data_IF_896502000215
#
_entry.id   IF_896502000215
#
_cell.length_a   1.000
_cell.length_b   1.000
_cell.length_c   1.000
_cell.angle_alpha   90.00
_cell.angle_beta   90.00
_cell.angle_gamma   90.00
#
_symmetry.space_group_name_H-M   'P 1'
#
loop_
_entity.id
_entity.type
_entity.pdbx_description
1 polymer ?
#
# COMPACT_ATOMS: atom_id res chain seq x y z
N UNK A 1 -15.32 29.08 -26.73
CA UNK A 1 -16.05 28.20 -26.30
C UNK A 1 -15.57 26.65 -26.27
N UNK A 2 -15.37 25.71 -25.59
CA UNK A 2 -15.57 24.07 -25.38
C UNK A 2 -14.86 23.39 -26.64
N UNK A 3 -14.15 22.42 -26.10
CA UNK A 3 -14.47 20.74 -26.17
C UNK A 3 -14.90 20.61 -27.11
N UNK A 4 -15.23 18.79 -27.62
CA UNK A 4 -14.15 17.84 -26.97
C UNK A 4 -14.72 16.75 -27.87
N UNK A 5 -13.81 16.28 -28.72
CA UNK A 5 -14.33 14.50 -29.18
C UNK A 5 -13.23 14.10 -29.12
N UNK A 6 -13.20 12.83 -28.59
CA UNK A 6 -12.72 11.80 -27.80
C UNK A 6 -13.09 10.21 -28.91
N UNK A 7 -12.86 9.80 -29.29
CA UNK A 7 -12.93 7.99 -29.29
C UNK A 7 -12.61 7.75 -30.62
N UNK A 8 -11.57 6.93 -30.07
CA UNK A 8 -11.21 5.43 -30.64
C UNK A 8 -10.77 4.84 -31.76
N UNK A 9 -9.81 5.01 -32.14
CA UNK A 9 -9.27 4.28 -33.12
C UNK A 9 -8.16 2.92 -32.54
N UNK A 10 -8.66 1.57 -32.63
CA UNK A 10 -7.83 0.41 -32.32
C UNK A 10 -7.08 0.12 -33.38
N UNK A 11 -6.45 -0.72 -32.99
CA UNK A 11 -5.83 -1.93 -33.60
C UNK A 11 -4.70 -1.39 -35.06
N UNK A 12 -3.46 -1.90 -35.05
CA UNK A 12 -2.29 -1.80 -36.21
C UNK A 12 -1.11 -1.34 -35.82
N UNK A 13 -0.39 -2.29 -34.91
CA UNK A 13 0.83 -2.77 -35.45
C UNK A 13 1.43 -2.80 -36.64
N UNK A 14 2.42 -2.11 -35.88
CA UNK A 14 3.98 -1.43 -36.44
C UNK A 14 4.83 -2.55 -36.66
N UNK A 15 4.96 -3.47 -37.59
CA UNK A 15 5.49 -4.00 -38.49
C UNK A 15 6.72 -3.14 -39.81
N UNK A 16 8.34 -3.33 -39.13
CA UNK A 16 9.23 -2.86 -39.77
C UNK A 16 8.60 -3.18 -41.36
N UNK A 17 8.56 -2.51 -42.67
CA UNK A 17 9.29 -2.85 -44.31
C UNK A 17 10.91 -2.56 -43.84
N UNK A 18 11.56 -4.21 -44.04
CA UNK A 18 12.84 -4.29 -44.75
C UNK A 18 12.55 -4.86 -46.10
N UNK A 19 13.08 -3.25 -47.20
CA UNK A 19 14.24 -3.90 -48.33
C UNK A 19 13.96 -4.81 -48.76
N UNK A 20 13.29 -5.77 -49.54
CA UNK A 20 14.56 -6.29 -50.78
C UNK A 20 14.20 -5.39 -52.51
N UNK A 21 15.47 -5.32 -53.28
CA UNK A 21 15.54 -5.74 -54.82
C UNK A 21 14.43 -6.27 -55.39
N UNK A 22 14.38 -5.78 -56.87
CA UNK A 22 15.20 -5.12 -57.71
C UNK A 22 14.64 -5.87 -58.93
N UNK A 23 14.54 -4.98 -60.22
CA UNK A 23 14.03 -5.20 -61.63
C UNK A 23 14.98 -4.06 -62.25
N UNK A 24 15.56 -4.67 -63.34
CA UNK A 24 16.65 -3.79 -63.99
C UNK A 24 15.75 -3.65 -65.31
N UNK A 25 16.20 -2.69 -66.68
CA UNK A 25 16.42 -2.92 -67.77
C UNK A 25 16.87 -1.52 -68.58
N UNK A 26 17.42 -1.20 -69.84
CA UNK A 26 18.50 -0.75 -69.25
C UNK A 26 18.03 0.64 -70.74
N UNK A 27 19.41 1.47 -70.55
CA UNK A 27 19.50 3.00 -71.56
C UNK A 27 19.77 2.59 -72.98
N UNK A 28 19.73 3.59 -73.59
CA UNK A 28 20.99 4.23 -74.73
C UNK A 28 21.12 5.88 -74.70
N UNK A 29 22.01 5.98 -74.21
CA UNK A 29 23.02 7.02 -75.38
C UNK A 29 22.42 8.24 -75.67
N UNK A 30 22.32 9.01 -74.72
CA UNK A 30 22.47 10.84 -75.42
C UNK A 30 23.56 11.75 -75.14
N UNK A 31 24.68 11.38 -75.90
CA UNK A 31 25.61 11.83 -75.49
C UNK A 31 25.89 13.73 -75.47
N UNK A 32 25.54 14.24 -74.22
CA UNK A 32 25.35 15.47 -73.90
C UNK A 32 26.73 15.51 -72.89
N UNK A 33 27.40 16.75 -73.02
CA UNK A 33 28.71 16.36 -73.15
C UNK A 33 29.08 16.56 -72.08
N UNK A 34 30.07 15.52 -71.46
CA UNK A 34 31.14 15.96 -70.51
C UNK A 34 32.09 16.97 -70.56
N UNK A 35 31.25 18.07 -70.15
CA UNK A 35 31.92 19.90 -69.39
C UNK A 35 31.28 19.96 -68.51
N UNK A 36 30.89 18.84 -67.29
CA UNK A 36 31.46 18.83 -65.92
C UNK A 36 32.83 19.46 -65.66
N UNK A 37 32.72 20.56 -65.99
CA UNK A 37 34.10 21.25 -64.98
C UNK A 37 33.99 21.20 -63.92
N UNK A 38 35.47 20.74 -63.63
CA UNK A 38 36.24 20.70 -62.18
C UNK A 38 35.75 20.95 -60.94
N UNK A 39 34.49 21.90 -61.40
CA UNK A 39 33.99 22.73 -59.98
C UNK A 39 33.01 22.08 -59.50
N UNK A 40 32.37 21.30 -59.93
CA UNK A 40 31.21 20.09 -59.55
C UNK A 40 31.72 19.21 -58.46
N UNK A 41 33.11 18.50 -58.46
CA UNK A 41 33.69 17.48 -57.83
C UNK A 41 34.26 18.50 -56.57
N UNK A 42 34.10 20.00 -56.16
CA UNK A 42 34.59 20.16 -54.65
C UNK A 42 33.28 20.90 -54.22
N UNK A 43 32.28 20.80 -54.64
CA UNK A 43 30.69 21.28 -54.24
C UNK A 43 30.17 19.84 -53.42
N UNK A 44 30.53 18.81 -54.04
CA UNK A 44 29.70 17.68 -53.57
C UNK A 44 30.97 16.71 -52.50
N UNK A 45 31.77 17.11 -52.32
CA UNK A 45 33.15 16.81 -51.44
C UNK A 45 32.65 17.49 -50.14
N UNK A 46 31.91 18.85 -49.94
CA UNK A 46 31.57 19.80 -49.09
C UNK A 46 30.45 19.46 -48.43
N UNK A 47 29.50 19.15 -49.59
CA UNK A 47 27.89 18.49 -48.79
C UNK A 47 28.25 16.95 -48.32
N UNK A 48 28.85 16.10 -48.95
CA UNK A 48 29.09 14.87 -48.09
C UNK A 48 29.84 15.14 -46.62
N UNK A 49 30.37 15.98 -46.15
CA UNK A 49 31.55 15.89 -44.88
C UNK A 49 30.42 16.48 -44.06
N UNK A 50 28.86 17.69 -44.43
CA UNK A 50 28.11 18.62 -44.02
C UNK A 50 27.06 17.71 -43.55
N UNK A 51 26.77 16.91 -44.14
CA UNK A 51 25.56 15.80 -43.91
C UNK A 51 26.12 14.42 -43.13
N UNK A 52 27.52 14.31 -43.32
CA UNK A 52 28.26 13.23 -42.27
C UNK A 52 28.10 13.77 -40.83
N UNK A 53 28.32 15.42 -40.38
CA UNK A 53 28.17 16.09 -39.08
C UNK A 53 26.96 16.09 -38.73
N UNK A 54 26.05 16.48 -39.44
CA UNK A 54 24.73 16.89 -39.48
C UNK A 54 24.15 15.19 -38.57
N UNK A 55 24.49 14.23 -39.24
CA UNK A 55 24.26 12.92 -38.58
C UNK A 55 24.75 12.66 -37.62
N UNK A 56 25.93 13.01 -37.15
CA UNK A 56 26.53 12.53 -36.56
C UNK A 56 26.39 13.74 -34.76
N UNK A 57 25.72 14.66 -35.11
CA UNK A 57 25.11 15.08 -33.74
C UNK A 57 23.96 14.66 -33.62
N UNK A 58 22.83 14.46 -35.18
CA UNK A 58 21.37 13.79 -34.64
C UNK A 58 21.87 12.58 -33.64
N UNK A 59 22.71 11.62 -33.97
CA UNK A 59 22.77 10.33 -33.20
C UNK A 59 23.89 10.80 -31.70
N UNK A 60 23.97 12.34 -31.16
CA UNK A 60 24.46 12.43 -29.93
C UNK A 60 23.63 12.99 -29.17
N UNK A 61 22.40 13.71 -30.21
CA UNK A 61 21.30 14.57 -29.32
C UNK A 61 20.59 13.30 -29.31
N UNK A 62 20.02 12.49 -29.99
CA UNK A 62 18.98 10.66 -29.57
C UNK A 62 19.86 10.23 -28.55
N UNK A 63 21.04 9.96 -28.72
CA UNK A 63 21.62 8.93 -27.61
C UNK A 63 21.63 9.91 -25.84
N UNK A 64 21.62 11.20 -26.17
CA UNK A 64 21.61 12.31 -24.47
C UNK A 64 19.74 12.19 -24.35
N UNK A 65 19.10 12.04 -25.07
CA UNK A 65 18.20 12.30 -25.09
C UNK A 65 16.88 10.55 -24.15
N UNK A 66 17.59 9.76 -25.11
CA UNK A 66 17.55 8.58 -24.90
C UNK A 66 18.26 7.94 -23.48
N UNK A 67 19.58 8.39 -22.78
CA UNK A 67 19.88 8.24 -21.77
C UNK A 67 19.05 8.91 -20.14
N UNK A 68 18.93 10.54 -21.30
CA UNK A 68 17.52 11.06 -20.02
C UNK A 68 16.47 10.57 -19.92
N UNK A 69 15.78 9.87 -20.52
CA UNK A 69 14.58 9.18 -20.61
C UNK A 69 14.73 8.00 -19.71
N UNK A 70 15.54 6.93 -19.98
CA UNK A 70 16.04 6.07 -18.86
C UNK A 70 15.91 6.38 -17.76
N UNK A 71 16.91 7.58 -17.81
CA UNK A 71 17.42 7.87 -16.10
C UNK A 71 15.77 8.36 -15.26
N UNK A 72 14.96 8.78 -16.19
CA UNK A 72 13.56 9.41 -16.23
C UNK A 72 12.92 8.15 -15.16
N UNK A 73 13.12 7.09 -16.08
CA UNK A 73 11.97 5.72 -15.86
C UNK A 73 12.82 4.62 -14.95
N UNK A 74 13.77 4.85 -14.57
CA UNK A 74 14.70 4.34 -13.78
C UNK A 74 14.08 5.13 -12.02
N UNK A 75 14.08 6.81 -11.99
CA UNK A 75 13.71 7.21 -10.99
C UNK A 75 12.34 6.79 -11.20
N UNK A 76 11.31 6.95 -11.91
CA UNK A 76 9.62 6.56 -11.61
C UNK A 76 9.95 4.81 -10.91
N UNK A 77 10.20 4.09 -11.49
CA UNK A 77 10.44 2.76 -10.83
C UNK A 77 11.13 2.70 -9.45
N UNK A 78 11.79 3.46 -8.99
CA UNK A 78 12.04 3.47 -7.62
C UNK A 78 11.33 4.18 -6.85
N UNK A 79 10.30 5.22 -7.13
CA UNK A 79 9.75 5.85 -6.69
C UNK A 79 8.25 4.76 -6.48
N UNK A 80 8.10 4.33 -7.86
CA UNK A 80 7.07 3.04 -7.62
C UNK A 80 7.11 1.88 -6.35
N UNK A 81 8.94 1.47 -6.76
CA UNK A 81 9.10 0.34 -5.55
C UNK A 81 8.51 0.92 -4.26
N UNK A 82 9.21 2.17 -4.15
CA UNK A 82 9.21 2.41 -2.67
C UNK A 82 7.64 2.50 -2.11
N UNK A 83 6.97 3.01 -2.99
CA UNK A 83 5.16 2.85 -2.82
C UNK A 83 4.89 2.09 -2.75
N UNK A 84 5.12 0.37 -3.29
CA UNK A 84 4.38 -0.70 -2.98
C UNK A 84 5.10 -1.56 -2.02
N UNK A 85 7.03 -0.83 -1.52
CA UNK A 85 7.19 -1.56 -0.02
C UNK A 85 6.78 -1.43 0.77
N UNK A 86 5.86 -0.19 1.10
CA UNK A 86 5.01 0.55 2.29
C UNK A 86 3.43 0.13 1.88
N UNK A 87 2.67 -0.33 0.87
CA UNK A 87 1.75 -0.36 0.61
C UNK A 87 2.15 -2.19 1.20
N UNK A 88 2.86 -2.66 1.03
CA UNK A 88 2.86 -4.25 1.44
C UNK A 88 3.72 -4.42 3.11
N UNK A 89 3.65 -3.32 3.38
CA UNK A 89 3.90 -3.13 5.34
C UNK A 89 2.61 -2.87 5.69
N UNK A 90 1.75 -1.52 5.33
CA UNK A 90 0.48 -1.42 5.72
C UNK A 90 -0.56 -2.82 5.37
N UNK A 91 -0.24 -3.28 4.34
CA UNK A 91 -1.20 -4.63 4.35
C UNK A 91 -0.39 -5.81 5.46
N UNK A 92 0.50 -5.96 5.57
CA UNK A 92 1.09 -6.72 6.36
C UNK A 92 0.34 -6.65 8.24
N UNK A 93 0.57 -5.49 8.19
CA UNK A 93 0.41 -5.23 9.31
C UNK A 93 -0.99 -4.98 9.73
N UNK A 94 -1.98 -4.73 9.01
CA UNK A 94 -3.35 -4.85 8.89
C UNK A 94 -4.01 -6.35 8.69
N UNK A 95 -3.42 -7.49 8.45
CA UNK A 95 -4.01 -8.60 8.20
C UNK A 95 -3.00 -9.37 9.70
N UNK A 96 -1.77 -8.16 10.12
CA UNK A 96 -1.88 -8.75 11.28
C UNK A 96 -2.56 -8.56 12.37
N UNK A 97 -2.80 -7.39 12.90
CA UNK A 97 -3.90 -6.60 13.52
C UNK A 97 -5.41 -7.49 13.49
N UNK A 98 -5.89 -7.98 12.17
CA UNK A 98 -6.84 -8.24 12.18
C UNK A 98 -6.78 -9.79 12.87
N UNK A 99 -6.09 -10.52 12.47
CA UNK A 99 -5.93 -11.89 13.10
C UNK A 99 -5.80 -11.56 14.37
N UNK A 100 -4.74 -11.06 15.35
CA UNK A 100 -5.15 -10.85 16.46
C UNK A 100 -6.49 -10.18 17.14
N UNK A 101 -7.10 -9.31 16.65
CA UNK A 101 -8.45 -8.98 17.06
C UNK A 101 -8.93 -10.07 16.74
N UNK A 102 -9.27 -10.76 15.55
CA UNK A 102 -9.93 -12.25 15.13
C UNK A 102 -9.83 -13.34 17.13
N UNK A 103 -8.30 -13.50 17.30
CA UNK A 103 -8.37 -14.28 17.80
C UNK A 103 -8.47 -14.50 19.48
N UNK A 104 -8.12 -12.73 19.85
CA UNK A 104 -8.72 -12.13 20.72
C UNK A 104 -10.38 -12.09 20.74
N UNK A 105 -11.08 -11.80 20.22
CA UNK A 105 -12.44 -12.21 20.25
C UNK A 105 -12.78 -13.60 20.63
N UNK A 106 -12.28 -14.14 19.76
CA UNK A 106 -12.53 -15.77 19.80
C UNK A 106 -11.83 -16.31 21.39
N UNK A 107 -10.84 -15.78 22.08
CA UNK A 107 -11.00 -16.57 22.83
C UNK A 107 -11.47 -15.63 24.01
N UNK A 108 -12.12 -14.72 23.97
CA UNK A 108 -12.96 -13.94 25.02
C UNK A 108 -14.58 -14.18 24.75
N UNK A 109 -14.57 -14.85 23.78
CA UNK A 109 -16.04 -15.74 23.39
C UNK A 109 -16.28 -17.13 24.19
N UNK A 110 -14.87 -17.42 24.46
CA UNK A 110 -14.64 -18.97 24.66
C UNK A 110 -14.56 -18.92 26.20
N UNK A 111 -14.15 -17.51 26.78
CA UNK A 111 -14.04 -17.35 28.32
C UNK A 111 -15.55 -16.81 28.61
N UNK A 112 -16.84 -16.44 27.94
CA UNK A 112 -17.47 -16.43 28.16
C UNK A 112 -18.57 -17.56 28.28
N UNK A 113 -18.27 -18.33 27.42
CA UNK A 113 -19.04 -19.86 27.34
C UNK A 113 -18.52 -20.33 28.50
N UNK A 114 -17.45 -20.49 29.31
CA UNK A 114 -17.28 -21.13 30.09
C UNK A 114 -17.60 -20.72 31.48
N UNK A 115 -18.01 -19.26 31.40
CA UNK A 115 -18.68 -18.94 33.00
C UNK A 115 -19.73 -19.31 32.90
N UNK A 116 -20.84 -19.01 31.52
CA UNK A 116 -22.09 -19.59 31.57
C UNK A 116 -21.99 -21.13 32.12
N UNK A 117 -21.32 -21.88 31.34
CA UNK A 117 -21.05 -23.50 31.85
C UNK A 117 -20.56 -24.04 33.00
N UNK A 118 -20.55 -22.59 33.84
CA UNK A 118 -19.66 -22.73 35.56
C UNK A 118 -18.51 -23.49 35.01
N UNK A 119 -18.36 -23.78 34.34
CA UNK A 119 -16.78 -24.47 34.48
C UNK A 119 -15.87 -22.97 34.75
N UNK A 120 -15.78 -22.14 34.85
CA UNK A 120 -15.12 -20.88 35.50
C UNK A 120 -16.09 -20.37 36.28
N UNK A 121 -15.31 -19.84 37.88
CA UNK A 121 -16.45 -19.36 38.74
C UNK A 121 -15.54 -17.93 38.99
N UNK A 122 -16.28 -16.80 38.97
CA UNK A 122 -15.57 -15.97 39.70
C UNK A 122 -15.75 -15.38 40.73
N UNK A 123 -14.57 -15.26 41.30
CA UNK A 123 -14.72 -14.90 42.98
C UNK A 123 -14.35 -13.56 43.21
N UNK A 124 -15.38 -13.09 44.41
CA UNK A 124 -14.84 -11.30 44.48
C UNK A 124 -14.44 -11.12 45.95
N UNK A 125 -13.84 -10.49 46.21
CA UNK A 125 -13.47 -10.22 47.55
C UNK A 125 -14.49 -9.16 48.34
N UNK A 126 -15.37 -9.96 49.49
CA UNK A 126 -15.93 -8.78 49.94
C UNK A 126 -15.66 -8.29 51.37
N UNK A 127 -15.79 -7.06 50.88
CA UNK A 127 -15.74 -5.94 51.51
C UNK A 127 -16.10 -6.81 53.42
N UNK A 128 -15.09 -6.53 53.96
CA UNK A 128 -15.71 -6.87 55.83
C UNK A 128 -15.96 -5.35 56.38
N UNK A 129 -17.09 -5.05 56.83
CA UNK A 129 -17.33 -4.04 57.38
C UNK A 129 -17.09 -4.40 58.56
N UNK A 130 -15.98 -3.44 59.09
CA UNK A 130 -15.28 -3.32 60.36
C UNK A 130 -15.52 -2.29 61.03
N UNK A 131 -17.17 -1.58 60.98
CA UNK A 131 -17.29 -0.81 61.71
C UNK A 131 -18.42 -1.58 62.87
N UNK A 132 -17.96 -1.80 64.13
CA UNK A 132 -18.38 -2.91 65.32
C UNK A 132 -18.08 -3.26 65.78
N UNK A 133 -17.46 -3.49 66.61
CA UNK A 133 -17.11 -4.17 67.84
C UNK A 133 -17.11 -5.52 67.67
N UNK A 134 -15.50 -6.49 67.92
CA UNK A 134 -15.34 -7.62 67.62
C UNK A 134 -13.95 -8.21 68.34
N UNK A 135 -13.47 -8.63 68.73
CA UNK A 135 -12.26 -8.90 69.44
C UNK A 135 -11.64 -9.39 68.28
N UNK A 136 -10.02 -9.00 68.83
CA UNK A 136 -8.68 -9.17 67.22
C UNK A 136 -8.60 -10.90 67.73
N UNK A 137 -8.48 -11.86 67.10
CA UNK A 137 -8.34 -13.21 66.92
C UNK A 137 -6.97 -13.61 66.71
N UNK A 138 -6.44 -14.38 67.36
CA UNK A 138 -5.09 -14.39 67.69
C UNK A 138 -4.01 -14.87 66.16
N UNK A 139 -2.99 -14.59 65.92
CA UNK A 139 -2.05 -14.34 64.75
C UNK A 139 -1.64 -16.13 65.41
N UNK A 140 -2.01 -16.94 63.90
CA UNK A 140 -1.58 -18.42 63.73
C UNK A 140 -0.05 -18.25 62.69
N UNK A 141 0.73 -19.30 62.56
CA UNK A 141 1.66 -19.42 61.96
C UNK A 141 1.30 -19.88 60.49
N UNK A 142 2.15 -19.22 59.72
CA UNK A 142 1.92 -19.83 58.10
C UNK A 142 1.26 -19.18 56.62
N UNK A 143 1.63 -18.17 56.07
CA UNK A 143 1.55 -18.26 54.70
C UNK A 143 0.44 -18.43 54.07
N UNK A 144 -0.95 -17.98 54.44
CA UNK A 144 -1.95 -17.72 53.56
C UNK A 144 -2.89 -16.28 54.17
N UNK A 145 -3.06 -15.80 52.96
CA UNK A 145 -3.85 -14.39 52.84
C UNK A 145 -4.59 -14.46 53.75
N UNK A 146 -4.99 -14.01 55.40
CA UNK A 146 -6.13 -13.66 55.62
C UNK A 146 -6.35 -12.19 55.23
N UNK A 147 -6.51 -12.20 53.84
CA UNK A 147 -7.44 -11.07 53.42
C UNK A 147 -8.60 -11.05 52.91
N UNK A 148 -9.83 -9.98 53.68
CA UNK A 148 -11.21 -10.42 53.43
C UNK A 148 -11.72 -11.94 52.57
N UNK A 149 -12.73 -12.01 53.43
CA UNK A 149 -13.08 -13.63 52.49
C UNK A 149 -13.74 -13.14 50.97
N UNK A 150 -13.53 -14.44 50.18
CA UNK A 150 -13.49 -14.36 48.95
C UNK A 150 -15.23 -14.82 48.93
N UNK A 151 -16.18 -13.95 48.16
CA UNK A 151 -17.45 -15.03 47.66
C UNK A 151 -17.24 -15.60 46.27
N UNK A 152 -17.59 -16.79 46.35
CA UNK A 152 -17.71 -16.89 44.34
C UNK A 152 -19.02 -16.52 44.05
N UNK A 153 -19.25 -15.62 42.91
CA UNK A 153 -20.25 -15.06 42.30
C UNK A 153 -21.06 -16.28 41.54
N UNK A 154 -22.45 -16.23 41.78
CA UNK A 154 -23.20 -16.73 40.27
C UNK A 154 -22.93 -16.92 39.27
N UNK A 155 -22.70 -17.62 38.90
CA UNK A 155 -22.61 -17.79 37.40
C UNK A 155 -23.44 -16.84 36.54
N UNK A 156 -24.62 -17.15 36.69
CA UNK A 156 -25.47 -16.10 35.98
C UNK A 156 -25.52 -14.65 36.28
N UNK A 157 -25.06 -14.24 37.50
CA UNK A 157 -24.79 -12.94 38.04
C UNK A 157 -23.44 -12.50 37.45
N UNK A 158 -22.58 -13.23 36.93
CA UNK A 158 -21.14 -12.85 36.78
C UNK A 158 -21.25 -12.54 35.09
N UNK A 159 -21.97 -13.27 34.41
CA UNK A 159 -22.06 -13.32 33.17
C UNK A 159 -22.91 -11.82 32.97
N UNK A 160 -23.78 -11.30 33.52
CA UNK A 160 -24.92 -10.19 33.44
C UNK A 160 -23.62 -9.54 33.80
N UNK A 161 -22.94 -9.16 34.66
CA UNK A 161 -21.70 -8.01 34.82
C UNK A 161 -21.23 -7.89 33.50
N UNK A 162 -20.30 -8.97 33.00
CA UNK A 162 -19.25 -9.27 31.86
C UNK A 162 -19.92 -8.26 30.69
N UNK A 163 -21.48 -9.02 30.44
CA UNK A 163 -22.26 -8.25 29.35
C UNK A 163 -22.08 -6.40 29.66
N UNK A 164 -22.17 -6.18 30.77
CA UNK A 164 -22.45 -4.63 31.18
C UNK A 164 -21.46 -3.96 30.74
N UNK A 165 -20.49 -4.47 31.12
CA UNK A 165 -19.29 -3.68 30.84
C UNK A 165 -18.52 -3.73 29.17
N UNK A 166 -18.83 -5.01 28.49
CA UNK A 166 -18.71 -5.55 26.97
C UNK A 166 -19.53 -3.85 26.05
N UNK A 167 -21.18 -4.21 26.52
CA UNK A 167 -22.06 -3.01 25.60
C UNK A 167 -21.60 -1.53 26.32
N UNK A 168 -20.95 -1.30 27.63
CA UNK A 168 -20.39 0.43 27.87
C UNK A 168 -19.00 0.46 26.96
N UNK A 169 -18.27 -0.53 26.79
CA UNK A 169 -17.33 -0.28 26.04
C UNK A 169 -17.43 0.03 24.68
N UNK A 170 -18.62 -0.85 24.29
CA UNK A 170 -18.76 -0.80 22.22
C UNK A 170 -19.95 0.35 22.72
N UNK A 171 -20.19 1.13 23.58
CA UNK A 171 -21.00 2.40 23.97
C UNK A 171 -19.66 3.69 23.29
N UNK A 172 -19.02 3.58 24.36
CA UNK A 172 -17.82 4.40 24.27
C UNK A 172 -17.22 4.27 23.02
N UNK A 173 -16.63 3.49 22.26
CA UNK A 173 -16.18 3.32 20.70
C UNK A 173 -17.34 4.11 20.25
N UNK A 174 -18.77 3.79 20.08
CA UNK A 174 -19.60 4.31 19.22
C UNK A 174 -19.62 5.75 19.48
N UNK A 175 -19.35 6.59 21.02
CA UNK A 175 -19.36 7.31 20.82
C UNK A 175 -17.98 8.49 20.56
N UNK A 176 -16.90 7.49 20.97
CA UNK A 176 -15.92 8.34 19.99
C UNK A 176 -15.99 8.28 18.58
N UNK A 177 -16.17 7.38 17.94
CA UNK A 177 -16.73 7.73 16.41
C UNK A 177 -17.18 8.87 15.92
N UNK A 178 -18.50 8.83 16.47
CA UNK A 178 -18.96 10.48 16.38
C UNK A 178 -18.63 11.46 16.81
N UNK A 179 -18.14 11.74 17.60
CA UNK A 179 -17.04 12.69 18.52
C UNK A 179 -16.03 13.07 17.02
N UNK A 180 -15.66 11.86 16.47
CA UNK A 180 -14.43 11.91 15.18
C UNK A 180 -14.74 12.36 14.15
N UNK A 181 -16.07 11.84 14.06
CA UNK A 181 -17.01 12.61 12.67
C UNK A 181 -17.09 13.92 12.98
N UNK A 182 -17.58 14.70 13.78
CA UNK A 182 -17.91 16.39 14.33
C UNK A 182 -16.94 16.86 14.09
N UNK A 183 -15.62 16.65 14.24
CA UNK A 183 -14.39 17.24 14.30
C UNK A 183 -13.93 17.18 13.00
N UNK A 184 -14.53 16.42 12.19
CA UNK A 184 -13.74 16.32 10.94
C UNK A 184 -14.67 17.19 10.02
N UNK A 185 -15.90 17.34 10.52
CA UNK A 185 -16.72 18.39 9.55
C UNK A 185 -16.67 20.17 10.34
N UNK A 186 -16.48 20.16 11.43
CA UNK A 186 -16.50 21.88 11.76
C UNK A 186 -14.62 22.02 11.13
N UNK A 187 -13.75 21.21 10.69
CA UNK A 187 -12.61 22.21 10.13
C UNK A 187 -12.48 22.25 8.56
#
# INVERSE_FOLDING_TARGET
MAWQIGRRFTSGHWRCCRESAGDAIPDPRIRAGVRAGYMGRLEMAGDARYGLQLSAQQLTWQREREQAALALVDWQNAEQARRRALELRLQDNDTTIHKELSDAQTSQARLRDRLATADLRLSVLLASPTAGDGMPTASGSGGVVHGSSRGELDPAAAERIVAITDYGDQGLIALKACQAYVREIAH
#
